data_IF_866189118037
#
_entry.id   IF_866189118037
#
_cell.length_a   1.000
_cell.length_b   1.000
_cell.length_c   1.000
_cell.angle_alpha   90.00
_cell.angle_beta   90.00
_cell.angle_gamma   90.00
#
_symmetry.space_group_name_H-M   'P 1'
#
loop_
_entity.id
_entity.type
_entity.pdbx_description
1 polymer ?
#
# COMPACT_ATOMS: atom_id res chain seq x y z
N UNK A 1 6.41 -4.38 -15.20
CA UNK A 1 7.67 -4.95 -14.54
C UNK A 1 8.32 -6.13 -15.09
N UNK A 2 8.27 -7.21 -15.10
CA UNK A 2 8.83 -8.15 -15.72
C UNK A 2 10.10 -8.19 -16.88
N UNK A 3 9.28 -7.59 -17.72
CA UNK A 3 10.42 -6.76 -18.76
C UNK A 3 11.32 -5.59 -18.03
N UNK A 4 11.38 -5.02 -16.96
CA UNK A 4 12.37 -3.81 -16.31
C UNK A 4 13.27 -5.21 -15.20
N UNK A 5 12.64 -5.90 -14.81
CA UNK A 5 13.59 -6.91 -13.60
C UNK A 5 14.02 -8.13 -14.57
N UNK A 6 13.63 -7.94 -15.96
CA UNK A 6 14.52 -9.50 -16.54
C UNK A 6 15.83 -8.59 -17.81
N UNK A 7 15.47 -7.36 -17.66
CA UNK A 7 16.50 -6.31 -18.21
C UNK A 7 17.65 -6.43 -17.16
N UNK A 8 18.77 -7.56 -17.38
CA UNK A 8 20.40 -6.98 -16.82
C UNK A 8 20.94 -6.10 -16.71
N UNK A 9 20.99 -4.87 -18.15
CA UNK A 9 21.75 -4.18 -18.30
C UNK A 9 21.24 -2.92 -17.49
N UNK A 10 20.33 -2.62 -17.33
CA UNK A 10 19.39 -1.75 -16.76
C UNK A 10 19.45 -1.96 -15.23
N UNK A 11 18.99 -3.22 -15.04
CA UNK A 11 19.30 -3.31 -13.33
C UNK A 11 20.77 -3.34 -13.04
N UNK A 12 21.66 -3.42 -13.64
CA UNK A 12 23.27 -3.36 -13.62
C UNK A 12 23.09 -1.70 -13.50
N UNK A 13 23.07 -0.90 -14.66
CA UNK A 13 23.35 0.02 -14.40
C UNK A 13 22.39 0.96 -13.01
N UNK A 14 20.92 0.81 -12.70
CA UNK A 14 21.03 1.06 -11.24
C UNK A 14 21.15 0.88 -10.15
N UNK A 15 22.27 -0.29 -10.11
CA UNK A 15 22.92 -0.53 -9.11
C UNK A 15 24.35 0.15 -9.03
N UNK A 16 24.39 0.04 -9.69
CA UNK A 16 25.89 1.00 -10.22
C UNK A 16 26.07 2.45 -9.78
N UNK A 17 24.52 3.00 -10.06
CA UNK A 17 24.41 4.56 -10.10
C UNK A 17 24.25 4.96 -8.32
N UNK A 18 24.23 4.09 -7.87
CA UNK A 18 23.73 4.40 -6.43
C UNK A 18 22.67 5.00 -5.71
N UNK A 19 21.48 4.79 -6.15
CA UNK A 19 20.39 5.55 -5.88
C UNK A 19 20.04 5.46 -4.14
N UNK A 20 19.93 6.41 -3.69
CA UNK A 20 19.48 6.43 -2.48
C UNK A 20 18.42 5.72 -2.00
N UNK A 21 16.64 6.13 -2.88
CA UNK A 21 15.98 5.86 -2.07
C UNK A 21 14.81 5.45 -3.53
N UNK A 22 13.96 4.59 -3.63
CA UNK A 22 13.08 4.31 -4.47
C UNK A 22 11.73 4.67 -3.85
N UNK A 23 11.50 5.83 -4.49
CA UNK A 23 9.95 6.29 -4.79
C UNK A 23 8.66 5.80 -5.91
N UNK A 24 7.65 5.38 -5.45
CA UNK A 24 7.11 4.43 -6.57
C UNK A 24 5.73 4.41 -6.15
N UNK A 25 4.84 4.26 -6.90
CA UNK A 25 3.24 3.20 -6.44
C UNK A 25 3.96 2.07 -6.36
N UNK A 26 3.14 1.21 -5.19
CA UNK A 26 3.71 -0.31 -5.04
C UNK A 26 2.63 -0.68 -5.19
N UNK A 27 1.28 -0.21 -6.23
CA UNK A 27 0.39 -1.03 -6.77
C UNK A 27 0.89 -2.13 -7.42
N UNK A 28 1.52 -2.23 -8.38
CA UNK A 28 2.54 -3.49 -9.27
C UNK A 28 3.25 -3.99 -8.67
N UNK A 29 3.56 -3.65 -7.46
CA UNK A 29 4.91 -4.30 -6.38
C UNK A 29 6.26 -4.20 -6.99
N UNK A 30 6.16 -3.61 -8.14
CA UNK A 30 7.59 -3.71 -9.03
C UNK A 30 9.00 -2.81 -8.62
N UNK A 31 8.03 -1.45 -8.00
CA UNK A 31 8.93 -0.55 -7.34
C UNK A 31 9.57 -1.19 -6.03
N UNK A 32 8.64 -1.87 -4.79
CA UNK A 32 9.21 -2.61 -3.98
C UNK A 32 10.27 -3.72 -4.30
N UNK A 33 9.93 -4.31 -5.18
CA UNK A 33 10.64 -5.09 -5.77
C UNK A 33 12.33 -5.27 -6.00
N UNK A 34 12.38 -3.89 -7.27
CA UNK A 34 13.43 -3.23 -7.17
C UNK A 34 14.09 -2.11 -5.96
N UNK A 35 13.64 -1.55 -4.94
CA UNK A 35 13.95 -1.50 -4.22
C UNK A 35 14.52 -2.62 -3.17
N UNK A 36 13.93 -3.62 -2.81
CA UNK A 36 14.43 -4.83 -2.02
C UNK A 36 15.85 -5.45 -3.24
N UNK A 37 16.14 -5.05 -4.34
CA UNK A 37 16.54 -5.83 -4.95
C UNK A 37 18.23 -5.00 -5.04
N UNK A 38 17.95 -3.64 -4.83
CA UNK A 38 19.24 -2.71 -4.78
C UNK A 38 19.32 -2.63 -3.03
N UNK A 39 18.46 -2.95 -2.67
CA UNK A 39 19.02 -2.44 -1.08
C UNK A 39 18.89 -1.43 0.02
N UNK A 40 17.76 -0.58 -1.12
CA UNK A 40 17.71 0.67 -0.80
C UNK A 40 16.16 0.90 -0.09
N UNK A 41 16.01 2.28 0.76
CA UNK A 41 14.69 2.68 1.43
C UNK A 41 14.04 2.66 0.00
N UNK A 42 12.45 2.25 0.54
CA UNK A 42 11.20 2.90 -0.50
C UNK A 42 10.27 3.78 0.16
N UNK A 43 10.04 4.74 -0.35
CA UNK A 43 9.29 5.99 -0.30
C UNK A 43 7.56 5.51 -1.16
N UNK A 44 6.68 5.19 -0.44
CA UNK A 44 5.54 4.56 -1.28
C UNK A 44 4.61 5.79 -1.70
N UNK A 45 4.07 5.76 -2.56
CA UNK A 45 2.73 7.00 -3.34
C UNK A 45 1.50 6.11 -3.48
N UNK A 46 0.44 6.41 -2.33
CA UNK A 46 -0.64 5.45 -2.46
C UNK A 46 -1.63 5.90 -2.33
N UNK A 47 -2.80 5.37 -2.58
CA UNK A 47 -4.10 5.33 -1.96
C UNK A 47 -4.69 4.32 -0.77
N UNK A 48 -4.15 3.05 -1.20
CA UNK A 48 -4.27 2.13 0.05
C UNK A 48 -4.32 1.08 -1.29
N UNK A 49 -4.43 -0.19 -0.61
CA UNK A 49 -4.45 -1.54 -1.49
C UNK A 49 -5.84 -2.38 -1.41
N UNK A 50 -6.18 -3.39 -1.93
CA UNK A 50 -7.21 -4.18 -1.75
C UNK A 50 -7.37 -5.28 -0.92
N UNK A 51 -8.13 -4.80 0.48
CA UNK A 51 -8.33 -6.09 1.34
C UNK A 51 -7.92 -5.30 2.75
N UNK A 52 -7.33 -3.92 2.30
CA UNK A 52 -6.29 -3.38 3.40
C UNK A 52 -4.76 -4.07 3.26
N UNK A 53 -4.10 -4.97 2.51
CA UNK A 53 -3.14 -5.08 2.95
C UNK A 53 -1.98 -3.92 2.70
N UNK A 54 -2.21 -3.08 2.52
CA UNK A 54 -1.06 -1.43 3.52
C UNK A 54 -1.25 -1.25 4.74
N UNK A 55 -2.33 -1.74 4.95
CA UNK A 55 -2.94 -1.14 6.95
C UNK A 55 -1.93 -2.82 7.42
N UNK A 56 -1.95 -4.02 6.91
CA UNK A 56 -1.74 -4.72 7.33
C UNK A 56 -0.23 -4.93 7.75
N UNK A 57 0.77 -4.61 6.25
CA UNK A 57 1.95 -4.21 6.02
C UNK A 57 2.34 -3.34 6.82
N UNK A 58 1.82 -2.10 7.04
CA UNK A 58 2.28 -0.88 7.78
C UNK A 58 2.27 -1.25 8.75
N UNK A 59 1.76 -2.56 9.96
CA UNK A 59 1.22 -2.95 11.11
C UNK A 59 0.23 -1.86 11.67
N UNK A 60 -0.73 -1.26 10.63
CA UNK A 60 -1.80 -0.25 11.12
C UNK A 60 -3.16 -0.93 11.53
N UNK A 61 -3.63 -0.44 12.55
CA UNK A 61 -5.05 -1.13 13.28
C UNK A 61 -6.48 -1.15 12.13
N UNK A 62 -6.90 -1.50 12.02
CA UNK A 62 -8.28 -1.60 10.87
C UNK A 62 -8.72 -2.89 11.74
N UNK A 63 -9.52 -2.15 12.53
CA UNK A 63 -10.82 -3.18 13.86
C UNK A 63 -12.06 -3.22 12.35
N UNK A 64 -12.55 -4.54 12.32
CA UNK A 64 -13.54 -4.59 11.63
C UNK A 64 -15.41 -3.88 12.78
N UNK A 65 -14.75 -3.63 13.90
CA UNK A 65 -16.22 -3.34 15.07
C UNK A 65 -16.52 -1.83 14.71
N UNK A 66 -15.79 -1.16 14.19
CA UNK A 66 -16.26 0.47 13.66
C UNK A 66 -15.63 0.86 12.31
N UNK A 67 -15.09 0.19 11.97
CA UNK A 67 -14.86 0.42 10.33
C UNK A 67 -15.41 -0.41 9.67
N UNK A 68 -16.28 0.29 8.81
CA UNK A 68 -17.18 -0.61 7.52
C UNK A 68 -16.22 -0.95 6.74
N UNK A 69 -16.53 -2.58 6.44
CA UNK A 69 -15.53 -2.92 4.73
C UNK A 69 -16.30 -2.41 3.53
N UNK A 70 -15.62 -2.23 2.78
CA UNK A 70 -15.55 -2.01 1.62
C UNK A 70 -17.09 -2.48 0.96
N UNK A 71 -17.95 -1.65 0.28
CA UNK A 71 -18.92 -1.91 -0.32
C UNK A 71 -20.21 -2.61 0.76
N UNK A 72 -19.84 -2.72 2.07
CA UNK A 72 -21.10 -2.74 3.17
C UNK A 72 -21.93 -1.41 3.66
N UNK A 73 -21.52 -0.21 2.32
CA UNK A 73 -21.95 1.00 2.97
C UNK A 73 -22.97 1.37 4.14
N UNK A 74 -21.85 0.58 5.41
CA UNK A 74 -22.56 0.85 6.69
C UNK A 74 -21.17 2.34 7.04
N UNK A 75 -21.82 3.01 8.14
CA UNK A 75 -21.25 3.91 8.83
C UNK A 75 -20.09 3.54 9.98
N UNK A 76 -19.49 4.40 10.50
CA UNK A 76 -18.98 4.13 11.95
C UNK A 76 -19.75 3.72 13.23
N UNK A 77 -20.73 4.28 13.00
CA UNK A 77 -22.11 3.66 13.71
C UNK A 77 -22.67 2.74 13.63
N UNK A 78 -22.00 1.30 13.94
CA UNK A 78 -23.11 -0.17 13.44
C UNK A 78 -23.80 -0.84 14.40
N UNK A 79 -25.04 -1.24 13.77
CA UNK A 79 -25.75 -2.41 14.83
C UNK A 79 -24.88 -3.39 15.03
N UNK A 80 -25.30 -4.04 16.14
CA UNK A 80 -24.23 -5.63 16.43
C UNK A 80 -24.64 -6.58 15.14
N UNK A 81 -25.73 -6.66 14.56
CA UNK A 81 -25.73 -7.11 13.40
C UNK A 81 -24.94 -7.14 11.51
N UNK A 82 -24.67 -5.33 11.28
CA UNK A 82 -23.99 -5.04 10.72
C UNK A 82 -22.35 -5.30 10.71
N UNK A 83 -22.29 -5.63 12.77
CA UNK A 83 -20.89 -5.91 13.03
C UNK A 83 -20.14 -7.16 12.61
N UNK A 84 -21.44 -8.30 12.50
CA UNK A 84 -21.18 -9.69 12.73
C UNK A 84 -20.90 -9.46 10.88
N UNK A 85 -21.50 -8.69 10.54
CA UNK A 85 -21.41 -8.96 9.07
C UNK A 85 -20.49 -8.41 8.42
N UNK A 86 -20.03 -7.37 8.59
CA UNK A 86 -18.61 -6.43 8.41
C UNK A 86 -17.45 -7.14 8.80
N UNK A 87 -16.97 -8.13 9.88
CA UNK A 87 -16.48 -9.29 10.38
C UNK A 87 -16.52 -10.49 9.42
N UNK A 88 -17.68 -10.99 9.02
CA UNK A 88 -17.49 -11.87 7.96
C UNK A 88 -17.07 -11.83 6.44
N UNK A 89 -17.46 -10.49 6.13
CA UNK A 89 -16.27 -9.62 5.14
C UNK A 89 -15.03 -9.51 5.21
N UNK A 90 -14.77 -9.14 6.27
CA UNK A 90 -13.40 -9.03 6.94
C UNK A 90 -12.63 -10.27 6.79
N UNK A 91 -13.47 -11.51 7.44
CA UNK A 91 -12.27 -12.73 6.90
C UNK A 91 -12.50 -13.31 5.27
N UNK A 92 -13.62 -13.01 4.60
CA UNK A 92 -13.95 -13.39 3.79
C UNK A 92 -12.40 -12.65 2.71
N UNK A 93 -12.40 -11.76 3.11
CA UNK A 93 -11.13 -10.73 2.26
C UNK A 93 -9.64 -11.27 2.22
N UNK A 94 -9.52 -11.43 3.52
CA UNK A 94 -8.27 -12.13 3.58
C UNK A 94 -8.10 -13.53 2.82
N UNK A 95 -9.03 -14.29 2.22
CA UNK A 95 -8.80 -15.26 1.28
C UNK A 95 -9.17 -14.99 -0.61
N UNK A 96 -9.87 -14.05 -0.29
CA UNK A 96 -10.56 -13.31 -1.77
C UNK A 96 -9.46 -12.42 -2.34
N UNK A 97 -8.88 -12.07 -1.74
CA UNK A 97 -7.75 -11.20 -2.33
C UNK A 97 -5.82 -11.81 -2.29
N UNK A 98 -5.98 -13.25 -1.43
CA UNK A 98 -4.84 -14.08 -1.62
C UNK A 98 -4.51 -13.67 -3.11
N UNK A 99 -5.12 -14.27 -4.23
CA UNK A 99 -4.55 -14.72 -5.51
C UNK A 99 -4.66 -13.17 -6.67
N UNK A 100 -4.90 -12.31 -6.43
CA UNK A 100 -5.04 -10.99 -6.38
C UNK A 100 -2.96 -10.56 -6.57
N UNK A 101 -2.68 -11.01 -5.35
CA UNK A 101 -1.14 -10.86 -5.09
C UNK A 101 -0.02 -12.00 -5.76
N UNK A 102 -0.85 -13.18 -6.11
CA UNK A 102 0.37 -14.33 -6.37
C UNK A 102 1.00 -14.10 -7.55
N UNK A 103 0.62 -13.87 -8.40
CA UNK A 103 1.45 -13.66 -9.71
C UNK A 103 2.63 -12.60 -9.37
N UNK A 104 2.40 -11.46 -8.66
CA UNK A 104 3.71 -10.57 -8.21
C UNK A 104 4.64 -11.35 -7.34
N UNK A 105 4.50 -11.80 -6.34
CA UNK A 105 5.08 -12.48 -5.66
C UNK A 105 5.64 -13.80 -5.66
N UNK A 106 5.11 -14.50 -7.10
CA UNK A 106 5.81 -15.40 -8.06
C UNK A 106 7.29 -14.40 -8.71
N UNK A 107 6.70 -13.45 -9.52
CA UNK A 107 7.74 -12.73 -9.89
C UNK A 107 8.87 -12.33 -9.35
N UNK A 108 8.29 -11.66 -7.92
CA UNK A 108 9.23 -11.15 -6.72
C UNK A 108 10.39 -12.64 -6.44
N UNK A 109 10.02 -14.10 -5.99
CA UNK A 109 10.59 -14.54 -5.85
C UNK A 109 11.54 -14.87 -6.82
N UNK A 110 10.98 -15.16 -7.98
CA UNK A 110 11.91 -15.27 -9.05
C UNK A 110 13.13 -14.65 -9.01
N UNK A 111 13.00 -13.28 -9.17
CA UNK A 111 13.60 -11.82 -8.92
C UNK A 111 14.89 -11.83 -7.84
N UNK A 112 14.51 -11.93 -6.54
CA UNK A 112 15.41 -12.13 -5.25
C UNK A 112 15.81 -13.21 -4.77
N UNK A 113 15.78 -14.22 -5.45
CA UNK A 113 15.51 -16.20 -5.14
C UNK A 113 15.42 -16.14 -3.91
N UNK A 114 14.81 -16.07 -3.10
CA UNK A 114 14.22 -15.92 -1.89
C UNK A 114 12.52 -16.15 -2.31
N UNK A 115 11.69 -16.99 -1.25
CA UNK A 115 10.29 -17.16 -0.88
C UNK A 115 9.59 -15.31 -0.48
N UNK A 116 9.33 -14.78 -0.86
CA UNK A 116 8.69 -13.33 -0.08
C UNK A 116 6.84 -13.10 -0.51
N UNK A 117 6.30 -12.52 0.40
CA UNK A 117 5.16 -12.39 0.21
C UNK A 117 4.66 -10.88 0.08
N UNK A 118 3.62 -10.63 -0.30
CA UNK A 118 3.48 -9.12 -0.41
C UNK A 118 3.52 -8.50 0.47
N UNK A 119 2.83 -8.80 1.43
CA UNK A 119 2.90 -8.19 2.92
C UNK A 119 3.88 -7.92 3.25
N UNK A 120 4.88 -8.63 3.23
CA UNK A 120 6.58 -9.07 3.44
C UNK A 120 7.18 -8.08 2.40
N UNK A 121 7.31 -7.44 1.28
CA UNK A 121 7.92 -7.01 0.52
C UNK A 121 7.50 -5.75 0.85
N UNK A 122 5.80 -5.46 1.27
CA UNK A 122 5.47 -3.87 1.24
C UNK A 122 6.06 -3.89 2.64
N UNK A 123 6.20 -4.17 3.86
CA UNK A 123 6.68 -3.76 5.35
C UNK A 123 7.58 -3.20 5.42
N UNK A 124 9.17 -3.80 4.20
CA UNK A 124 9.82 -2.81 4.14
C UNK A 124 9.76 -1.03 3.93
N UNK A 125 8.47 -0.61 3.48
CA UNK A 125 8.14 0.73 2.95
C UNK A 125 8.83 1.49 4.52
N UNK A 126 9.46 2.52 3.81
CA UNK A 126 10.28 3.27 4.80
C UNK A 126 8.86 4.72 5.32
N UNK A 127 8.68 5.15 3.81
CA UNK A 127 7.73 6.29 4.44
C UNK A 127 6.30 6.18 3.38
N UNK A 128 5.45 6.53 3.72
CA UNK A 128 4.14 6.24 3.09
C UNK A 128 3.61 7.42 2.96
N UNK A 129 3.21 7.66 1.75
CA UNK A 129 2.42 9.05 1.83
C UNK A 129 1.29 8.64 0.74
N UNK A 130 0.37 8.92 2.00
CA UNK A 130 -1.22 8.84 1.51
C UNK A 130 -2.07 9.72 0.73
N UNK A 131 -2.41 8.95 -0.51
CA UNK A 131 -3.13 10.10 -1.66
C UNK A 131 -4.07 10.33 -1.40
N UNK A 132 -4.42 10.75 0.23
CA UNK A 132 -6.03 11.04 0.72
C UNK A 132 -5.99 11.63 1.67
N UNK A 133 -7.14 13.00 2.20
CA UNK A 133 -6.89 13.27 3.15
C UNK A 133 -7.37 12.38 3.90
N UNK A 134 -7.29 12.41 5.93
CA UNK A 134 -8.05 11.73 6.66
C UNK A 134 -9.21 12.13 7.08
N UNK A 135 -10.00 13.02 6.36
CA UNK A 135 -11.88 13.78 6.13
C UNK A 135 -12.47 12.62 5.59
N UNK A 136 -11.36 12.27 4.46
CA UNK A 136 -12.60 11.33 3.74
C UNK A 136 -12.41 9.71 4.30
N UNK A 137 -11.71 9.24 5.47
CA UNK A 137 -11.36 8.16 6.00
C UNK A 137 -11.69 7.95 7.51
N UNK A 138 -12.69 6.53 7.96
CA UNK A 138 -12.97 6.49 9.07
C UNK A 138 -11.84 6.88 10.32
N UNK A 139 -11.37 7.33 11.30
CA UNK A 139 -10.31 7.77 12.22
C UNK A 139 -10.36 6.10 13.15
N UNK A 140 -8.41 5.82 12.37
CA UNK A 140 -8.40 4.95 12.88
C UNK A 140 -6.64 5.05 12.88
N UNK A 141 -6.01 4.50 14.29
CA UNK A 141 -4.52 4.85 14.26
C UNK A 141 -3.87 4.36 12.86
N UNK A 142 -2.63 5.99 12.85
CA UNK A 142 -1.69 5.50 11.96
C UNK A 142 -0.54 5.28 12.30
N UNK A 143 0.74 4.43 11.20
CA UNK A 143 2.18 4.79 12.04
C UNK A 143 3.04 6.14 12.00
N UNK A 144 3.75 6.25 12.29
CA UNK A 144 4.59 7.39 12.23
C UNK A 144 5.19 7.85 11.07
N UNK A 145 5.70 6.62 10.24
CA UNK A 145 6.11 7.28 9.17
C UNK A 145 4.95 7.17 7.94
N UNK A 146 4.25 7.64 8.24
CA UNK A 146 2.68 7.79 6.96
C UNK A 146 2.24 9.49 7.28
N UNK A 147 2.02 9.61 5.69
CA UNK A 147 1.54 11.01 6.03
C UNK A 147 0.82 11.00 4.88
N UNK A 148 -0.98 12.12 5.56
CA UNK A 148 -1.79 12.33 4.39
C UNK A 148 -1.54 13.43 3.53
N UNK A 149 -1.56 13.17 2.23
CA UNK A 149 -1.32 14.06 1.44
C UNK A 149 -2.60 14.52 -0.14
N UNK A 150 -3.42 14.30 0.57
CA UNK A 150 -5.04 14.59 -0.24
C UNK A 150 -4.64 16.36 -0.70
N UNK A 151 -5.25 16.39 -1.60
CA UNK A 151 -5.24 17.37 -2.33
C UNK A 151 -4.45 18.23 -2.87
N UNK A 152 -3.21 17.70 -2.94
CA UNK A 152 -1.96 17.81 -3.72
C UNK A 152 -1.78 17.99 -5.54
N UNK A 153 -3.24 17.52 -5.68
CA UNK A 153 -3.81 18.01 -7.46
C UNK A 153 -4.02 19.32 -7.24
N UNK A 154 -4.59 20.15 -6.50
CA UNK A 154 -5.29 21.60 -6.38
C UNK A 154 -4.14 22.45 -6.70
N UNK A 155 -4.50 23.46 -7.22
CA UNK A 155 -3.82 24.51 -7.83
C UNK A 155 -4.01 25.58 -6.33
N UNK A 156 -2.83 26.34 -6.06
CA UNK A 156 -3.26 27.65 -5.41
C UNK A 156 -3.85 28.05 -5.33
N UNK A 157 -5.00 28.77 -4.66
CA UNK A 157 -5.67 29.60 -5.02
C UNK A 157 -5.62 30.28 -4.67
N UNK A 158 -5.91 31.80 -5.87
CA UNK A 158 -5.21 32.93 -5.71
C UNK A 158 -6.21 33.79 -4.12
N UNK A 159 -5.37 34.33 -3.29
CA UNK A 159 -6.31 35.29 -2.62
C UNK A 159 -7.54 36.01 -2.91
N UNK A 160 -8.12 35.69 -1.97
CA UNK A 160 -9.70 36.23 -2.16
C UNK A 160 -9.56 37.68 -1.54
N UNK A 161 -9.82 38.67 -2.74
CA UNK A 161 -9.95 39.66 -2.60
C UNK A 161 -11.37 40.26 -1.74
N UNK A 162 -10.33 40.82 -0.39
CA UNK A 162 -11.74 41.08 0.24
C UNK A 162 -12.30 42.36 0.14
#
# INVERSE_FOLDING_TARGET
CKSLLQDRELMRYLRETKFDVVFTDPILMCGPIVAEYLSVPSIYFLRGFPCGMDLDAAQCPNPPSYIPRLFLYNSDTMTFAQRVKNMLVHVLEQYYCKPLYAAMEELASEVLKKKVTATELLSHGSFWLMRYDFVFEFPRPVMPNMAFIGGINCDQKKKLSQ
#
